data_IF_653008851579
#
_entry.id   IF_653008851579
#
_cell.length_a   1.000
_cell.length_b   1.000
_cell.length_c   1.000
_cell.angle_alpha   90.00
_cell.angle_beta   90.00
_cell.angle_gamma   90.00
#
_symmetry.space_group_name_H-M   'P 1'
#
loop_
_entity.id
_entity.type
_entity.pdbx_description
1 polymer ?
#
# COMPACT_ATOMS: atom_id res chain seq x y z
N UNK A 1 -24.96 4.02 -8.40
CA UNK A 1 -23.91 5.09 -8.27
C UNK A 1 -22.13 4.32 -8.54
N UNK A 2 -21.72 6.01 -8.92
CA UNK A 2 -20.40 5.50 -9.11
C UNK A 2 -19.69 5.08 -8.09
N UNK A 3 -18.68 4.08 -8.13
CA UNK A 3 -17.72 4.25 -6.70
C UNK A 3 -16.73 4.99 -7.09
N UNK A 4 -15.88 5.70 -5.87
CA UNK A 4 -14.79 6.15 -5.43
C UNK A 4 -13.64 5.04 -5.75
N UNK A 5 -13.23 5.54 -7.29
CA UNK A 5 -11.02 5.50 -7.22
C UNK A 5 -10.62 5.74 -6.57
N UNK A 6 -9.19 4.90 -5.64
CA UNK A 6 -8.76 4.65 -5.01
C UNK A 6 -7.49 4.09 -5.48
N UNK A 7 -6.52 4.78 -4.72
CA UNK A 7 -5.33 3.98 -5.11
C UNK A 7 -4.87 2.97 -3.53
N UNK A 8 -4.37 2.11 -3.81
CA UNK A 8 -3.92 1.82 -2.15
C UNK A 8 -2.23 2.08 -2.31
N UNK A 9 -1.62 2.15 -1.51
CA UNK A 9 -0.34 2.30 -0.79
C UNK A 9 -0.22 2.26 0.26
N UNK A 10 1.62 1.28 0.41
CA UNK A 10 1.99 0.81 1.64
C UNK A 10 3.48 1.09 1.45
N UNK A 11 4.08 1.49 2.57
CA UNK A 11 5.44 1.62 2.96
C UNK A 11 5.96 0.95 3.76
N UNK A 12 7.74 0.41 3.51
CA UNK A 12 8.01 -0.30 4.60
C UNK A 12 9.07 0.56 4.40
N UNK A 13 9.67 1.14 6.04
CA UNK A 13 11.20 1.76 5.89
C UNK A 13 12.51 0.78 5.71
N UNK A 14 13.41 1.70 4.70
CA UNK A 14 14.76 1.31 4.68
C UNK A 14 14.77 0.40 6.05
N UNK A 15 15.61 -0.99 6.39
CA UNK A 15 16.21 -1.79 7.16
C UNK A 15 17.47 -2.18 6.76
N UNK A 16 18.47 -2.35 7.13
CA UNK A 16 20.01 -2.75 6.33
C UNK A 16 19.46 -5.02 5.79
N UNK A 17 18.11 -5.11 5.96
CA UNK A 17 18.39 -6.64 6.14
C UNK A 17 16.93 -6.41 4.70
N UNK A 18 17.81 -6.98 3.48
CA UNK A 18 17.30 -6.82 2.08
C UNK A 18 16.71 -8.69 2.08
N UNK A 19 15.32 -8.81 2.52
CA UNK A 19 15.01 -10.00 1.29
C UNK A 19 13.60 -10.05 0.96
N UNK A 20 13.03 -10.01 -0.29
CA UNK A 20 12.15 -9.75 -0.64
C UNK A 20 10.96 -9.33 -0.38
N UNK A 21 9.92 -8.87 -0.76
CA UNK A 21 9.09 -8.16 -0.46
C UNK A 21 8.66 -8.66 1.40
N UNK A 22 8.59 -7.71 2.53
CA UNK A 22 8.88 -7.93 3.84
C UNK A 22 6.96 -8.05 3.90
N UNK A 23 7.35 -9.43 4.97
CA UNK A 23 5.61 -9.43 5.39
C UNK A 23 4.82 -8.87 5.88
N UNK A 24 5.56 -7.64 6.14
CA UNK A 24 4.89 -6.59 6.65
C UNK A 24 3.77 -5.45 5.51
N UNK A 25 4.76 -5.70 4.53
CA UNK A 25 4.10 -4.98 2.87
C UNK A 25 2.66 -6.02 2.99
N UNK A 26 3.15 -7.20 2.76
CA UNK A 26 1.59 -8.11 2.50
C UNK A 26 0.60 -8.55 3.31
N UNK A 27 1.49 -8.15 4.75
CA UNK A 27 -0.15 -8.00 6.01
C UNK A 27 -0.70 -6.36 6.04
N UNK A 28 -0.40 -5.11 5.53
CA UNK A 28 -0.30 -3.74 5.09
C UNK A 28 -1.78 -3.95 4.25
N UNK A 29 -1.09 -4.41 2.90
CA UNK A 29 -1.94 -5.00 1.61
C UNK A 29 -3.49 -5.49 1.81
N UNK A 30 -3.24 -6.54 2.86
CA UNK A 30 -4.48 -7.08 3.38
C UNK A 30 -5.48 -6.32 3.98
N UNK A 31 -5.17 -5.55 5.34
CA UNK A 31 -5.58 -4.69 6.15
C UNK A 31 -6.64 -3.80 5.38
N UNK A 32 -5.70 -2.84 3.91
CA UNK A 32 -6.39 -2.45 2.60
C UNK A 32 -7.46 -3.12 2.60
N UNK A 33 -7.51 -4.16 1.98
CA UNK A 33 -8.32 -4.78 0.97
C UNK A 33 -9.67 -5.43 1.65
N UNK A 34 -9.27 -5.81 2.92
CA UNK A 34 -10.58 -6.35 4.22
C UNK A 34 -11.25 -5.05 4.96
N UNK A 35 -10.82 -3.81 4.66
CA UNK A 35 -11.46 -2.58 4.55
C UNK A 35 -12.64 -2.12 3.55
N UNK A 36 -11.82 -2.47 2.03
CA UNK A 36 -12.03 -2.14 1.12
C UNK A 36 -13.40 -3.06 0.58
N UNK A 37 -13.34 -4.47 1.35
CA UNK A 37 -14.34 -5.61 0.99
C UNK A 37 -15.57 -4.82 1.78
N UNK A 38 -15.36 -4.27 2.99
CA UNK A 38 -16.99 -3.94 3.72
C UNK A 38 -17.38 -2.24 3.36
N UNK A 39 -16.79 -1.83 2.34
CA UNK A 39 -17.01 -0.86 1.56
C UNK A 39 -16.95 -0.45 -0.12
N UNK A 40 -18.64 -0.68 0.05
CA UNK A 40 -19.17 -1.49 -1.47
C UNK A 40 -18.97 -0.20 -2.74
N UNK A 41 -19.17 0.94 -2.34
CA UNK A 41 -18.79 2.36 -2.95
C UNK A 41 -17.32 2.66 -2.82
N UNK A 42 -16.10 2.04 -2.72
CA UNK A 42 -14.58 1.77 -2.91
C UNK A 42 -14.45 1.11 -3.73
N UNK A 43 -13.51 1.61 -5.01
CA UNK A 43 -12.66 0.58 -6.18
C UNK A 43 -11.30 1.07 -6.01
N UNK A 44 -10.63 0.18 -6.02
CA UNK A 44 -9.09 0.07 -6.19
C UNK A 44 -8.52 0.08 -7.12
N UNK A 45 -8.02 0.55 -7.84
CA UNK A 45 -7.80 1.01 -9.10
C UNK A 45 -6.26 0.50 -9.46
N UNK A 46 -5.64 0.99 -8.81
CA UNK A 46 -3.84 0.91 -8.62
C UNK A 46 -3.68 0.53 -7.35
N UNK A 47 -2.06 -0.09 -6.76
CA UNK A 47 -1.32 -0.27 -5.79
C UNK A 47 -0.10 -0.07 -6.15
N UNK A 48 0.38 1.02 -4.79
CA UNK A 48 1.57 1.62 -4.87
C UNK A 48 2.19 1.04 -3.81
N UNK A 49 3.49 0.58 -3.72
CA UNK A 49 4.55 -0.09 -2.96
C UNK A 49 6.27 0.97 -2.68
N UNK A 50 6.25 1.35 -1.96
CA UNK A 50 7.60 1.82 -1.48
C UNK A 50 8.39 0.77 0.04
N UNK A 51 8.68 -0.44 -0.60
CA UNK A 51 9.72 -1.29 0.35
C UNK A 51 10.96 -0.57 0.50
N UNK A 52 11.34 -0.23 1.55
CA UNK A 52 12.73 0.27 1.75
C UNK A 52 12.97 1.87 1.75
N UNK A 53 12.14 2.26 1.88
CA UNK A 53 11.93 4.17 1.75
C UNK A 53 12.10 4.67 2.79
N UNK A 54 12.83 5.90 2.55
CA UNK A 54 12.81 6.94 3.88
C UNK A 54 11.12 6.85 4.32
N UNK A 55 10.48 7.74 5.25
CA UNK A 55 9.51 8.25 4.96
C UNK A 55 9.31 10.03 5.77
N UNK A 56 10.61 10.41 5.22
CA UNK A 56 11.29 11.61 5.78
C UNK A 56 10.80 12.89 4.32
N UNK A 57 10.90 12.23 3.13
CA UNK A 57 10.72 12.50 2.18
C UNK A 57 9.27 12.21 1.17
N UNK A 58 8.59 12.76 0.47
CA UNK A 58 7.67 12.24 -0.32
C UNK A 58 8.59 11.60 -1.28
N UNK A 59 8.99 10.49 -1.09
CA UNK A 59 9.32 9.35 -2.41
C UNK A 59 8.46 10.09 -3.68
N UNK A 60 8.33 10.11 -4.64
CA UNK A 60 8.10 10.43 -5.50
C UNK A 60 7.80 8.97 -6.33
N UNK A 61 6.99 7.83 -5.90
CA UNK A 61 6.43 6.80 -5.81
C UNK A 61 5.98 7.19 -7.16
N UNK A 62 6.41 6.20 -8.07
CA UNK A 62 5.62 6.21 -9.75
C UNK A 62 4.50 4.98 -9.49
#
# INVERSE_FOLDING_TARGET
MSKYKAISYTRLSYTNEKDNESNSISNQKMLIRDFVKKHSDIEIVSEKVDDGYTGVLFARVR
#
